data_IF_142772926239
#
_entry.id   IF_142772926239
#
_cell.length_a   1.000
_cell.length_b   1.000
_cell.length_c   1.000
_cell.angle_alpha   90.00
_cell.angle_beta   90.00
_cell.angle_gamma   90.00
#
_symmetry.space_group_name_H-M   'P 1'
#
loop_
_entity.id
_entity.type
_entity.pdbx_description
1 polymer ?
#
# COMPACT_ATOMS: atom_id res chain seq x y z
N UNK A 1 61.98 1.94 -4.43
CA UNK A 1 61.55 3.35 -4.61
C UNK A 1 59.67 3.37 -4.81
N UNK A 2 59.80 2.48 -6.28
CA UNK A 2 58.63 2.78 -7.27
C UNK A 2 57.70 2.17 -6.70
N UNK A 3 57.87 0.89 -6.44
CA UNK A 3 57.09 0.05 -5.96
C UNK A 3 56.40 0.37 -4.76
N UNK A 4 56.99 0.65 -3.81
CA UNK A 4 56.11 1.13 -2.00
C UNK A 4 54.78 2.21 -2.52
N UNK A 5 55.48 3.44 -3.50
CA UNK A 5 54.57 4.68 -3.75
C UNK A 5 53.44 3.91 -4.91
N UNK A 6 53.52 2.91 -5.71
CA UNK A 6 52.53 2.44 -5.88
C UNK A 6 51.14 1.55 -5.40
N UNK A 7 51.89 0.52 -4.54
CA UNK A 7 51.21 0.30 -3.88
C UNK A 7 50.18 0.73 -2.45
N UNK A 8 51.14 2.08 -2.12
CA UNK A 8 49.96 3.45 -1.14
C UNK A 8 49.06 4.11 -2.28
N UNK A 9 49.47 4.49 -3.76
CA UNK A 9 48.35 4.80 -3.82
C UNK A 9 47.09 4.28 -4.72
N UNK A 10 47.32 2.54 -4.76
CA UNK A 10 46.56 1.71 -5.23
C UNK A 10 45.28 1.33 -3.84
N UNK A 11 46.01 1.28 -2.56
CA UNK A 11 45.73 1.23 -1.53
C UNK A 11 44.57 2.68 -1.04
N UNK A 12 45.16 4.12 -1.40
CA UNK A 12 44.43 5.06 -1.05
C UNK A 12 42.72 4.97 -1.95
N UNK A 13 43.24 4.93 -3.18
CA UNK A 13 42.24 4.76 -4.38
C UNK A 13 41.23 3.88 -3.80
N UNK A 14 41.44 2.36 -3.24
CA UNK A 14 40.43 1.38 -2.84
C UNK A 14 39.65 2.20 -1.60
N UNK A 15 40.30 2.84 -0.89
CA UNK A 15 39.48 3.23 0.08
C UNK A 15 38.86 4.60 -0.12
N UNK A 16 39.28 5.81 -1.04
CA UNK A 16 38.48 6.76 -1.65
C UNK A 16 37.40 6.31 -2.08
N UNK A 17 37.12 5.02 -3.35
CA UNK A 17 35.92 4.40 -4.41
C UNK A 17 35.27 3.87 -3.41
N UNK A 18 35.48 2.96 -2.16
CA UNK A 18 34.92 2.40 -1.43
C UNK A 18 34.08 2.76 -0.79
N UNK A 19 34.90 4.17 0.17
CA UNK A 19 33.99 5.37 1.04
C UNK A 19 33.08 6.21 0.11
N UNK A 20 33.14 6.37 -1.03
CA UNK A 20 32.60 6.57 -1.84
C UNK A 20 30.95 6.15 -2.37
N UNK A 21 31.19 5.39 -2.53
CA UNK A 21 30.15 3.96 -2.82
C UNK A 21 29.62 3.81 -1.56
N UNK A 22 29.84 3.65 -0.64
CA UNK A 22 29.09 3.17 1.17
C UNK A 22 27.93 4.76 1.21
N UNK A 23 29.40 5.73 1.02
CA UNK A 23 28.52 7.12 1.23
C UNK A 23 26.94 7.12 0.28
N UNK A 24 27.30 6.82 -0.99
CA UNK A 24 25.85 6.95 -1.81
C UNK A 24 25.10 5.58 -1.76
N UNK A 25 25.26 4.81 -1.24
CA UNK A 25 24.56 3.81 -0.47
C UNK A 25 23.85 4.09 0.91
N UNK A 26 24.44 4.66 1.70
CA UNK A 26 23.73 5.29 2.84
C UNK A 26 23.16 6.25 2.56
N UNK A 27 23.08 7.30 1.61
CA UNK A 27 22.31 8.31 1.21
C UNK A 27 21.36 7.69 0.78
N UNK A 28 21.03 6.62 -0.39
CA UNK A 28 20.32 5.82 -1.41
C UNK A 28 19.13 5.43 -0.08
N UNK A 29 19.57 4.90 1.01
CA UNK A 29 18.90 4.17 2.07
C UNK A 29 18.19 5.07 2.34
N UNK A 30 18.57 6.57 3.36
CA UNK A 30 17.96 7.30 4.28
C UNK A 30 16.97 8.13 2.91
N UNK A 31 17.01 8.30 1.79
CA UNK A 31 16.10 8.85 1.07
C UNK A 31 15.04 7.64 0.96
N UNK A 32 15.71 6.82 0.52
CA UNK A 32 14.17 5.75 0.32
C UNK A 32 13.56 5.76 2.00
N UNK A 33 14.00 5.25 2.84
CA UNK A 33 13.19 5.67 4.53
C UNK A 33 12.22 6.66 4.55
N UNK A 34 12.99 8.35 4.34
CA UNK A 34 12.60 9.36 4.20
C UNK A 34 11.41 9.79 3.61
N UNK A 35 11.04 9.01 2.13
CA UNK A 35 10.00 8.74 0.78
C UNK A 35 9.47 7.73 1.90
N UNK A 36 9.73 6.42 2.27
CA UNK A 36 8.86 5.77 3.06
C UNK A 36 7.81 6.20 4.02
N UNK A 37 8.56 7.00 5.07
CA UNK A 37 7.87 7.57 5.64
C UNK A 37 7.16 8.85 5.37
N UNK A 38 6.81 9.29 4.10
CA UNK A 38 6.33 10.55 3.80
C UNK A 38 4.89 10.16 2.48
N UNK A 39 5.51 8.93 2.36
CA UNK A 39 4.16 9.06 0.86
C UNK A 39 4.24 7.09 1.56
N UNK A 40 2.80 6.84 0.97
CA UNK A 40 1.83 7.38 0.22
C UNK A 40 1.14 8.53 0.68
N UNK A 41 0.97 9.35 -0.52
CA UNK A 41 0.95 10.75 -0.09
C UNK A 41 -0.21 11.22 -1.22
N UNK A 42 -1.53 11.71 -1.26
CA UNK A 42 -2.14 12.11 -2.48
C UNK A 42 -2.00 10.99 -3.33
N UNK A 43 -1.73 10.95 -4.78
CA UNK A 43 -1.48 9.92 -6.04
C UNK A 43 -0.10 9.56 -5.54
N UNK A 44 0.86 10.14 -5.02
CA UNK A 44 2.01 9.91 -5.18
C UNK A 44 2.16 8.63 -3.92
N UNK A 45 2.96 6.95 -4.78
CA UNK A 45 2.90 5.81 -4.08
C UNK A 45 4.00 5.85 -3.10
N UNK A 46 4.03 4.96 -2.53
CA UNK A 46 5.33 5.12 -1.12
C UNK A 46 5.74 3.83 -1.21
N UNK A 47 6.82 3.58 -0.83
CA UNK A 47 7.54 2.65 -0.29
C UNK A 47 7.13 1.68 0.40
N UNK A 48 7.93 1.43 1.99
CA UNK A 48 7.58 0.87 3.10
C UNK A 48 6.20 1.56 3.75
N UNK A 49 5.29 0.73 4.34
CA UNK A 49 4.40 1.09 5.36
C UNK A 49 4.85 0.92 7.04
N UNK A 50 5.30 1.93 7.72
CA UNK A 50 5.80 2.11 8.97
C UNK A 50 4.46 2.57 9.99
N UNK A 51 4.67 1.59 11.38
CA UNK A 51 3.68 2.27 12.03
C UNK A 51 3.51 0.98 13.50
N UNK A 52 2.93 1.13 14.16
CA UNK A 52 2.69 0.32 15.35
C UNK A 52 2.04 -0.99 14.91
N UNK A 53 2.48 -2.24 15.17
CA UNK A 53 1.91 -3.27 14.83
C UNK A 53 0.61 -3.67 15.53
N UNK A 54 -0.35 -4.28 14.76
CA UNK A 54 -1.35 -4.79 15.40
C UNK A 54 -1.14 -6.22 16.27
N UNK A 55 -2.12 -6.37 17.18
CA UNK A 55 -2.21 -7.30 18.29
C UNK A 55 -3.06 -8.34 17.99
N UNK A 56 -2.49 -9.09 17.19
CA UNK A 56 -2.87 -10.36 16.32
C UNK A 56 -3.65 -10.26 15.13
N UNK A 57 -4.42 -11.20 14.65
CA UNK A 57 -5.06 -11.36 13.56
C UNK A 57 -6.58 -10.79 13.99
N UNK A 58 -7.01 -10.11 12.90
CA UNK A 58 -8.44 -9.03 12.64
C UNK A 58 -9.31 -9.87 12.26
N UNK A 59 -10.36 -10.08 13.00
CA UNK A 59 -11.21 -10.92 12.84
C UNK A 59 -12.93 -9.88 12.15
N UNK A 60 -13.10 -8.71 12.88
CA UNK A 60 -13.78 -7.27 12.36
C UNK A 60 -12.95 -6.09 11.82
N UNK A 61 -13.40 -5.81 10.82
CA UNK A 61 -12.61 -5.02 10.44
C UNK A 61 -13.64 -3.48 10.41
N UNK A 62 -14.55 -3.59 11.09
CA UNK A 62 -15.51 -2.30 11.60
C UNK A 62 -14.71 -1.28 11.44
N UNK A 63 -14.17 -0.97 12.35
CA UNK A 63 -13.09 0.20 11.93
C UNK A 63 -12.40 0.99 11.58
N UNK A 64 -12.11 0.14 9.94
CA UNK A 64 -11.86 0.34 8.87
C UNK A 64 -12.68 1.55 8.22
N UNK A 65 -13.90 1.94 8.72
CA UNK A 65 -14.92 2.54 8.00
C UNK A 65 -14.94 3.93 9.19
N UNK A 66 -14.35 3.86 9.83
CA UNK A 66 -13.92 5.73 10.70
C UNK A 66 -12.79 6.13 10.11
N UNK A 67 -11.73 6.04 9.23
CA UNK A 67 -10.89 6.34 8.47
C UNK A 67 -11.43 7.01 6.81
N UNK A 68 -11.04 7.85 6.14
CA UNK A 68 -11.54 8.41 4.67
C UNK A 68 -10.70 7.33 3.71
N UNK A 69 -9.78 6.84 4.27
CA UNK A 69 -8.83 6.05 3.31
C UNK A 69 -7.97 4.69 3.79
N UNK A 70 -8.22 4.33 3.35
CA UNK A 70 -6.68 3.34 3.64
C UNK A 70 -5.30 3.32 3.36
N UNK A 71 -4.41 2.62 3.24
CA UNK A 71 -2.55 2.64 2.95
C UNK A 71 -2.78 0.41 2.74
N UNK A 72 -2.67 0.84 1.64
CA UNK A 72 -1.92 -0.57 1.15
C UNK A 72 -0.43 -0.25 0.52
N UNK A 73 -0.14 -1.98 1.16
CA UNK A 73 1.66 -2.04 0.60
C UNK A 73 1.46 -3.61 0.08
N UNK A 74 1.70 -3.82 -0.99
CA UNK A 74 2.01 -5.11 -1.42
C UNK A 74 3.68 -5.20 -2.55
N UNK A 75 4.09 -6.09 -2.37
CA UNK A 75 5.27 -6.23 -3.43
C UNK A 75 4.82 -6.34 -4.83
N UNK A 76 5.47 -5.43 -5.16
CA UNK A 76 5.97 -5.43 -7.04
C UNK A 76 6.90 -6.08 -7.69
N UNK A 77 7.67 -7.64 -7.49
CA UNK A 77 8.59 -8.19 -7.39
C UNK A 77 9.19 -7.68 -6.32
N UNK A 78 10.33 -6.94 -6.75
CA UNK A 78 11.94 -6.86 -5.56
C UNK A 78 11.42 -5.67 -4.82
N UNK A 79 10.39 -4.58 -4.89
CA UNK A 79 9.87 -3.57 -4.47
C UNK A 79 8.63 -3.24 -3.30
N UNK A 80 8.59 -2.76 -2.49
CA UNK A 80 7.47 -2.37 -1.88
C UNK A 80 6.97 -1.09 -2.44
N UNK A 81 5.20 -1.21 -2.62
CA UNK A 81 4.78 -0.83 -3.04
C UNK A 81 3.59 -0.20 -2.79
N UNK A 82 3.40 1.08 -1.77
CA UNK A 82 2.19 1.30 -1.16
C UNK A 82 1.16 2.86 -1.67
N UNK A 83 0.37 2.50 -1.23
CA UNK A 83 -0.89 3.56 -1.53
C UNK A 83 -1.83 3.95 -0.75
N UNK A 84 -2.53 4.95 -1.06
CA UNK A 84 -3.87 5.45 -0.25
C UNK A 84 -4.73 4.82 -1.54
N UNK A 85 -6.17 4.46 -0.83
CA UNK A 85 -6.99 3.65 -1.62
C UNK A 85 -8.33 3.71 -1.02
N UNK A 86 -9.78 3.79 -1.34
CA UNK A 86 -10.55 3.52 -0.60
C UNK A 86 -10.71 1.94 -0.07
N UNK A 87 -10.99 2.05 1.03
CA UNK A 87 -11.17 0.30 1.80
C UNK A 87 -13.02 0.50 2.08
N UNK A 88 -13.85 -0.49 2.88
CA UNK A 88 -14.69 -0.67 3.41
C UNK A 88 -15.34 -1.70 3.97
N UNK A 89 -15.68 -1.37 5.35
CA UNK A 89 -16.06 -3.06 5.79
C UNK A 89 -17.58 -2.97 5.37
N UNK A 90 -17.95 -4.53 5.44
CA UNK A 90 -19.15 -4.44 5.22
C UNK A 90 -19.71 -4.65 6.59
N UNK A 91 -21.13 -4.64 7.01
CA UNK A 91 -21.76 -4.57 8.25
C UNK A 91 -21.60 -6.18 9.12
N UNK A 92 -20.89 -6.90 8.12
CA UNK A 92 -20.58 -8.47 9.20
C UNK A 92 -19.08 -8.09 9.36
N UNK A 93 -18.33 -7.22 9.04
CA UNK A 93 -17.16 -7.01 9.69
C UNK A 93 -16.05 -7.46 8.54
N UNK A 94 -15.95 -7.54 7.28
CA UNK A 94 -15.27 -7.98 6.01
C UNK A 94 -14.87 -6.62 5.10
N UNK A 95 -13.59 -6.64 5.04
CA UNK A 95 -13.02 -5.61 4.67
C UNK A 95 -12.88 -6.25 3.10
N UNK A 96 -12.93 -4.71 2.12
CA UNK A 96 -12.74 -4.87 0.87
C UNK A 96 -12.39 -3.66 0.42
N UNK A 97 -11.54 -3.66 -0.20
CA UNK A 97 -10.44 -2.73 -1.10
C UNK A 97 -11.34 -2.46 -2.35
N UNK A 98 -11.01 -1.20 -3.32
CA UNK A 98 -11.76 -0.89 -4.52
C UNK A 98 -10.79 -0.16 -5.48
N UNK A 99 -10.79 -0.32 -6.85
CA UNK A 99 -10.77 0.59 -7.81
C UNK A 99 -11.65 0.99 -9.18
N UNK A 100 -11.76 2.64 -9.24
CA UNK A 100 -12.18 2.48 -10.65
C UNK A 100 -10.87 2.50 -11.51
N UNK A 101 -11.45 1.71 -12.91
CA UNK A 101 -10.09 1.49 -14.15
C UNK A 101 -8.52 0.69 -13.39
N UNK A 102 -9.46 -0.20 -12.89
CA UNK A 102 -7.69 -0.85 -12.41
C UNK A 102 -7.05 -1.03 -13.24
N UNK A 103 -7.44 -1.39 -14.32
CA UNK A 103 -6.14 -2.03 -15.90
C UNK A 103 -4.92 -0.79 -15.71
N UNK A 104 -5.05 0.74 -15.27
CA UNK A 104 -4.28 1.24 -14.94
C UNK A 104 -3.48 1.66 -14.05
N UNK A 105 -4.08 0.96 -13.01
CA UNK A 105 -3.62 0.63 -11.69
C UNK A 105 -2.87 -0.38 -11.48
N UNK A 106 -1.13 0.51 -11.60
CA UNK A 106 -0.19 -0.59 -11.04
C UNK A 106 -0.33 -1.59 -10.15
N UNK A 107 -0.49 -1.49 -9.18
CA UNK A 107 -1.05 -2.17 -8.07
C UNK A 107 -2.12 -3.24 -8.37
N UNK A 108 -3.20 -2.98 -9.20
CA UNK A 108 -4.33 -3.87 -8.73
C UNK A 108 -4.03 -5.16 -9.99
N UNK A 109 -3.05 -5.10 -10.98
CA UNK A 109 -2.46 -5.90 -12.08
C UNK A 109 -1.72 -6.91 -10.87
N UNK A 110 -0.89 -6.75 -10.47
CA UNK A 110 -0.13 -6.90 -9.33
C UNK A 110 -0.41 -7.95 -8.41
N UNK A 111 -2.05 -8.08 -7.97
CA UNK A 111 -2.26 -8.93 -6.76
C UNK A 111 -3.19 -10.21 -7.74
N UNK A 112 -1.90 -11.29 -7.06
CA UNK A 112 -2.26 -12.91 -7.87
C UNK A 112 -3.11 -13.41 -6.43
N UNK A 113 -3.11 -14.78 -6.83
CA UNK A 113 -4.06 -15.28 -5.69
C UNK A 113 -2.88 -15.18 -4.29
N UNK A 114 -3.64 -15.07 -3.07
CA UNK A 114 -3.49 -14.86 -2.09
C UNK A 114 -2.48 -14.08 -1.69
N UNK A 115 -2.25 -12.93 -2.64
CA UNK A 115 -1.20 -11.67 -2.76
C UNK A 115 -0.98 -11.14 -1.01
N UNK A 116 0.49 -11.63 -0.36
CA UNK A 116 0.76 -10.72 1.05
C UNK A 116 0.77 -9.48 0.92
N UNK A 117 0.27 -8.82 1.68
CA UNK A 117 0.62 -7.63 2.10
C UNK A 117 0.47 -7.21 3.38
N UNK A 118 0.55 -5.70 3.37
CA UNK A 118 0.27 -4.70 4.51
C UNK A 118 -0.54 -3.76 4.17
N UNK A 119 -1.38 -3.88 5.67
CA UNK A 119 -2.18 -2.74 5.57
C UNK A 119 -1.92 -1.86 6.53
N UNK A 120 -2.29 -0.33 6.09
CA UNK A 120 -2.16 0.68 7.45
C UNK A 120 -3.17 1.25 7.27
N UNK A 121 -4.07 1.66 8.83
CA UNK A 121 -5.17 2.26 9.35
C UNK A 121 -4.71 2.64 10.52
N UNK A 122 -4.77 4.72 10.26
CA UNK A 122 -4.54 4.95 11.84
C UNK A 122 -3.38 5.37 12.48
N UNK A 123 -2.10 4.36 11.56
CA UNK A 123 -1.00 4.63 11.90
C UNK A 123 -0.85 2.64 12.95
N UNK A 124 -1.74 1.98 12.27
CA UNK A 124 -1.39 0.92 13.18
C UNK A 124 -1.48 -0.13 11.49
N UNK A 125 -0.19 -1.28 11.80
CA UNK A 125 0.07 -2.08 10.30
C UNK A 125 -0.43 -2.90 10.74
N UNK A 126 -1.53 -3.97 9.75
CA UNK A 126 -1.70 -4.88 9.94
C UNK A 126 -1.15 -5.98 8.55
N UNK A 127 -0.64 -7.21 8.59
CA UNK A 127 -0.50 -8.47 7.73
C UNK A 127 -1.36 -8.84 7.36
N UNK A 128 -1.76 -8.63 5.98
CA UNK A 128 -3.09 -9.15 5.20
C UNK A 128 -2.92 -10.15 4.18
N UNK A 129 -3.68 -10.84 3.70
CA UNK A 129 -3.60 -11.48 2.54
C UNK A 129 -4.72 -10.39 1.48
N UNK A 130 -4.77 -10.59 0.36
CA UNK A 130 -5.81 -9.85 -0.55
C UNK A 130 -5.87 -10.47 -1.26
N UNK A 131 -7.29 -10.91 -1.82
CA UNK A 131 -7.50 -11.85 -3.06
C UNK A 131 -8.65 -11.01 -3.77
N UNK A 132 -8.22 -10.93 -5.46
CA UNK A 132 -9.48 -10.55 -6.45
C UNK A 132 -10.81 -10.77 -5.94
N UNK A 133 -11.98 -10.81 -6.25
CA UNK A 133 -13.06 -10.73 -5.99
C UNK A 133 -14.00 -10.95 -7.41
N UNK A 134 -14.44 -11.33 -8.37
CA UNK A 134 -14.74 -11.70 -9.19
C UNK A 134 -17.02 -11.79 -8.86
N UNK A 135 -16.98 -12.36 -7.59
CA UNK A 135 -18.56 -13.01 -7.43
C UNK A 135 -19.47 -11.66 -7.64
N UNK A 136 -20.25 -11.52 -8.32
CA UNK A 136 -21.39 -10.42 -8.31
C UNK A 136 -21.62 -10.05 -6.93
N UNK A 137 -22.12 -10.83 -6.43
CA UNK A 137 -22.64 -10.94 -5.62
C UNK A 137 -22.20 -10.14 -3.86
N UNK A 138 -20.80 -10.75 -4.03
CA UNK A 138 -19.80 -10.29 -2.98
C UNK A 138 -19.39 -8.79 -3.18
N UNK A 139 -19.13 -8.50 -4.83
CA UNK A 139 -18.71 -7.07 -5.45
C UNK A 139 -19.82 -6.28 -5.20
N UNK A 140 -21.69 -6.35 -4.82
CA UNK A 140 -22.02 -5.38 -4.82
C UNK A 140 -22.52 -5.20 -2.73
N UNK A 141 -22.06 -6.30 -2.41
CA UNK A 141 -21.57 -5.96 -0.68
C UNK A 141 -20.43 -5.29 -0.31
N UNK A 142 -19.20 -5.06 -1.15
CA UNK A 142 -18.60 -3.96 -1.12
C UNK A 142 -18.64 -3.09 -1.67
N UNK A 143 -19.63 -2.98 -2.51
CA UNK A 143 -20.20 -1.59 -3.21
C UNK A 143 -21.23 -0.67 -2.37
N UNK A 144 -22.39 -1.73 -1.75
CA UNK A 144 -23.09 -1.06 -0.30
C UNK A 144 -22.19 -0.38 0.38
N UNK A 145 -21.27 -1.36 0.93
CA UNK A 145 -20.43 -0.71 2.07
C UNK A 145 -19.55 0.94 1.59
N UNK A 146 -19.10 0.52 0.53
CA UNK A 146 -18.25 2.11 -0.29
C UNK A 146 -19.70 3.09 -0.35
N UNK A 147 -20.41 3.01 -0.48
CA UNK A 147 -21.85 3.70 -0.30
C UNK A 147 -21.73 4.12 0.83
N UNK A 148 -22.21 3.12 1.36
CA UNK A 148 -22.56 3.96 3.00
C UNK A 148 -21.14 4.61 3.77
N UNK A 149 -20.14 4.47 3.23
CA UNK A 149 -18.64 5.21 3.82
C UNK A 149 -18.67 6.46 3.35
N UNK A 150 -19.19 6.45 2.22
CA UNK A 150 -19.01 7.87 1.74
C UNK A 150 -20.04 9.20 1.76
N UNK A 151 -20.82 8.24 2.46
CA UNK A 151 -21.47 9.25 2.90
C UNK A 151 -21.39 9.96 4.21
N UNK A 152 -20.12 9.72 4.55
CA UNK A 152 -19.59 10.07 5.83
C UNK A 152 -18.37 11.08 5.62
N UNK A 153 -17.59 9.99 4.21
CA UNK A 153 -15.93 10.58 3.92
C UNK A 153 -16.19 11.08 2.35
N UNK A 154 -17.62 10.90 1.73
CA UNK A 154 -17.08 11.35 0.29
C UNK A 154 -17.23 13.22 0.23
N UNK A 155 -18.02 13.80 -0.54
CA UNK A 155 -17.59 15.14 -1.37
C UNK A 155 -16.78 15.97 -1.98
N UNK A 156 -15.69 14.93 -2.27
CA UNK A 156 -14.19 15.52 -2.88
C UNK A 156 -14.17 15.14 -4.33
N UNK A 157 -13.51 15.62 -4.98
CA UNK A 157 -13.65 15.48 -6.44
C UNK A 157 -13.27 13.92 -6.56
N UNK A 158 -12.50 13.44 -5.91
CA UNK A 158 -12.12 11.97 -6.41
C UNK A 158 -12.90 11.32 -5.90
N UNK A 159 -13.88 11.48 -4.65
CA UNK A 159 -14.19 10.42 -4.29
C UNK A 159 -15.62 11.22 -3.67
N UNK A 160 -16.49 11.75 -4.96
CA UNK A 160 -17.50 12.04 -4.78
C UNK A 160 -18.63 11.27 -4.02
N UNK A 161 -19.87 12.17 -3.22
CA UNK A 161 -20.60 11.25 -2.65
C UNK A 161 -21.71 10.85 -3.42
N UNK A 162 -21.83 9.43 -3.93
CA UNK A 162 -22.74 8.93 -4.82
C UNK A 162 -24.02 8.95 -3.99
N UNK A 163 -25.55 8.94 -4.63
CA UNK A 163 -26.92 8.82 -4.83
C UNK A 163 -26.96 7.38 -3.30
N UNK A 164 -27.86 6.74 -2.88
CA UNK A 164 -27.72 5.57 -1.99
C UNK A 164 -28.05 4.29 -2.48
N UNK A 165 -28.39 4.32 -4.01
CA UNK A 165 -29.32 3.49 -4.68
C UNK A 165 -28.37 3.72 -5.93
N UNK A 166 -26.99 4.49 -6.47
CA UNK A 166 -25.69 4.03 -7.41
C UNK A 166 -25.79 2.86 -7.71
N UNK A 167 -25.85 2.24 -8.45
CA UNK A 167 -25.03 1.45 -9.02
C UNK A 167 -23.62 1.21 -9.29
N UNK A 168 -23.26 -0.20 -9.27
CA UNK A 168 -21.47 -0.39 -9.22
C UNK A 168 -21.33 0.10 -11.02
N UNK A 169 -20.15 0.52 -11.05
CA UNK A 169 -19.70 0.62 -12.48
C UNK A 169 -18.98 -0.53 -12.94
N UNK A 170 -19.16 -0.95 -14.43
CA UNK A 170 -18.75 -1.99 -14.78
C UNK A 170 -17.13 -2.56 -14.84
N UNK A 171 -16.65 -0.89 -14.70
CA UNK A 171 -15.07 -1.01 -14.94
C UNK A 171 -14.46 -0.78 -13.28
N UNK A 172 -15.29 -1.71 -12.08
CA UNK A 172 -14.67 -1.63 -10.86
C UNK A 172 -14.31 -2.97 -11.08
N UNK A 173 -12.68 -3.02 -9.79
CA UNK A 173 -12.74 -4.35 -9.55
C UNK A 173 -12.95 -3.93 -8.13
N UNK A 174 -12.84 -5.36 -7.31
CA UNK A 174 -13.11 -5.21 -5.82
C UNK A 174 -12.33 -6.62 -5.40
N UNK A 175 -11.73 -6.06 -4.33
CA UNK A 175 -10.31 -7.21 -3.93
C UNK A 175 -11.07 -7.36 -2.07
N UNK A 176 -10.90 -8.58 -1.56
CA UNK A 176 -11.23 -8.55 -0.21
C UNK A 176 -10.09 -9.10 0.79
N UNK A 177 -10.09 -8.43 1.59
CA UNK A 177 -8.67 -8.21 2.62
C UNK A 177 -8.83 -9.35 3.56
N UNK A 178 -8.29 -10.10 4.32
CA UNK A 178 -8.23 -10.86 5.66
C UNK A 178 -7.02 -10.88 6.23
N UNK A 179 -6.97 -10.86 7.66
CA UNK A 179 -5.78 -10.75 7.96
C UNK A 179 -5.28 -11.99 7.60
N UNK A 180 -3.68 -11.84 8.12
CA UNK A 180 -2.86 -12.95 8.16
C UNK A 180 -2.00 -12.92 9.63
N UNK A 181 -2.01 -14.60 9.98
CA UNK A 181 -0.52 -14.53 11.40
C UNK A 181 0.74 -14.32 11.29
#
# INVERSE_FOLDING_TARGET
>A
MSETLSAEASSRTKWIVGGSLAGLLAVGIIGFLIYSSVCPCDRTPGGFLFGEAADGPVTDWAFANEVPLCQLQIYAGIRPHSINLNCMATETGELFLSCSVCERKYWAGKVEADETGVMRLNGVVYPIVLNRVQDPSRMEQAWRARIQKLQTFGGGPYNPTPELDAQRPDHWWTFQVTSRS
#
